data_IF_077964241373
#
_entry.id   IF_077964241373
#
_cell.length_a   1.000
_cell.length_b   1.000
_cell.length_c   1.000
_cell.angle_alpha   90.00
_cell.angle_beta   90.00
_cell.angle_gamma   90.00
#
_symmetry.space_group_name_H-M   'P 1'
#
loop_
_entity.id
_entity.type
_entity.pdbx_description
1 polymer ?
#
# COMPACT_ATOMS: atom_id res chain seq x y z
N UNK A 1 -5.08 23.57 -4.02
CA UNK A 1 -4.34 23.12 -2.65
C UNK A 1 -5.04 21.73 -3.01
N UNK A 2 -3.39 20.54 -2.89
CA UNK A 2 -3.74 19.44 -2.99
C UNK A 2 -4.86 18.54 -2.04
N UNK A 3 -5.66 17.20 -2.15
CA UNK A 3 -6.21 17.33 -1.35
C UNK A 3 -5.35 16.25 -0.62
N UNK A 4 -5.42 16.77 0.99
CA UNK A 4 -4.96 15.33 1.94
C UNK A 4 -5.80 14.69 2.35
N UNK A 5 -5.40 13.33 2.36
CA UNK A 5 -5.94 12.12 3.16
C UNK A 5 -4.62 11.51 4.67
N UNK A 6 -5.23 11.48 5.71
CA UNK A 6 -5.11 10.28 6.35
C UNK A 6 -5.87 9.26 6.79
N UNK A 7 -5.25 8.25 6.52
CA UNK A 7 -5.67 6.72 7.17
C UNK A 7 -6.39 6.42 8.61
N UNK A 8 -7.25 6.34 8.63
CA UNK A 8 -8.20 6.38 10.44
C UNK A 8 -7.91 5.04 10.60
N UNK A 9 -7.51 4.68 11.77
CA UNK A 9 -6.53 3.69 12.55
C UNK A 9 -7.72 2.09 12.34
N UNK A 10 -8.69 2.64 11.88
CA UNK A 10 -9.46 0.73 11.14
C UNK A 10 -8.97 0.76 9.45
N UNK A 11 -8.69 1.44 9.20
CA UNK A 11 -8.33 1.59 7.72
C UNK A 11 -6.51 1.30 7.98
N UNK A 12 -5.68 1.75 8.60
CA UNK A 12 -4.86 1.10 8.73
C UNK A 12 -4.83 -0.40 9.79
N UNK A 13 -5.32 -0.68 10.48
CA UNK A 13 -5.43 -2.05 11.22
C UNK A 13 -6.50 -2.84 10.05
N UNK A 14 -6.82 -2.67 8.53
CA UNK A 14 -7.78 -3.52 7.99
C UNK A 14 -6.38 -3.99 6.91
N UNK A 15 -5.85 -2.56 6.38
CA UNK A 15 -4.70 -2.98 5.74
C UNK A 15 -3.88 -3.94 5.88
N UNK A 16 -2.87 -4.24 7.11
CA UNK A 16 -2.27 -4.36 8.22
C UNK A 16 -2.56 -5.95 7.93
N UNK A 17 -3.85 -6.24 8.45
CA UNK A 17 -4.39 -7.40 8.53
C UNK A 17 -4.44 -8.31 7.35
N UNK A 18 -4.99 -7.60 6.29
CA UNK A 18 -5.03 -8.30 5.27
C UNK A 18 -4.18 -8.37 4.18
N UNK A 19 -2.48 -7.63 4.33
CA UNK A 19 -1.48 -7.52 3.75
C UNK A 19 -1.06 -8.90 4.68
N UNK A 20 -0.66 -9.45 6.11
CA UNK A 20 -0.28 -9.92 7.04
C UNK A 20 -1.19 -11.64 6.40
N UNK A 21 -2.37 -11.30 6.35
CA UNK A 21 -3.15 -13.11 5.98
C UNK A 21 -3.02 -13.32 4.51
N UNK A 22 -2.49 -12.07 3.65
CA UNK A 22 -1.79 -12.93 2.41
C UNK A 22 -0.43 -13.27 2.06
N UNK A 23 0.55 -12.74 2.95
CA UNK A 23 1.68 -13.20 3.32
C UNK A 23 1.72 -14.82 4.08
N UNK A 24 0.98 -14.83 5.09
CA UNK A 24 0.37 -16.15 5.45
C UNK A 24 -0.20 -17.21 4.52
N UNK A 25 -0.21 -16.90 3.07
CA UNK A 25 -0.41 -18.31 2.16
C UNK A 25 0.92 -18.49 1.36
N UNK A 26 1.76 -17.78 1.77
CA UNK A 26 3.28 -18.14 1.00
C UNK A 26 4.18 -18.53 2.49
N UNK A 27 4.18 -17.95 3.27
CA UNK A 27 5.34 -18.04 4.56
C UNK A 27 4.62 -18.69 5.56
N UNK A 28 5.36 -19.90 6.19
CA UNK A 28 5.10 -20.61 7.74
C UNK A 28 5.18 -19.53 8.67
N UNK A 29 6.27 -18.12 8.34
CA UNK A 29 6.72 -17.71 9.81
C UNK A 29 5.52 -16.85 10.48
N UNK A 30 5.69 -16.60 11.51
CA UNK A 30 4.38 -15.89 12.49
C UNK A 30 4.31 -14.75 12.39
N UNK A 31 5.34 -13.69 12.04
CA UNK A 31 5.48 -12.83 12.17
C UNK A 31 6.58 -11.82 10.71
N UNK A 32 5.30 -10.76 10.58
CA UNK A 32 6.10 -9.86 8.82
C UNK A 32 6.51 -8.66 9.37
N UNK A 33 7.23 -8.22 8.79
CA UNK A 33 7.48 -6.87 8.59
C UNK A 33 7.01 -5.86 7.45
N UNK A 34 6.47 -4.84 7.22
CA UNK A 34 5.91 -4.18 5.36
C UNK A 34 6.55 -3.37 5.81
N UNK A 35 7.06 -3.07 4.68
CA UNK A 35 7.83 -1.63 4.53
C UNK A 35 6.96 -0.96 3.33
N UNK A 36 6.98 -0.09 2.87
CA UNK A 36 6.30 0.93 1.84
C UNK A 36 7.53 1.48 0.67
N UNK A 37 7.31 1.24 -0.56
CA UNK A 37 8.02 1.58 -1.47
C UNK A 37 7.80 3.17 -1.68
N UNK A 38 9.20 3.52 -1.74
CA UNK A 38 8.98 4.67 -2.69
C UNK A 38 9.48 4.61 -4.04
N UNK A 39 8.84 5.25 -5.10
CA UNK A 39 9.60 4.72 -6.58
C UNK A 39 10.20 5.85 -7.29
N UNK A 40 10.84 5.56 -8.50
CA UNK A 40 11.38 6.71 -9.17
C UNK A 40 10.68 6.41 -10.43
N UNK A 41 10.07 7.67 -10.76
CA UNK A 41 9.68 7.91 -12.05
C UNK A 41 10.96 7.45 -13.60
N UNK A 42 10.91 6.77 -14.22
CA UNK A 42 12.19 6.34 -15.53
C UNK A 42 11.98 7.67 -16.34
N UNK A 43 10.77 8.14 -16.45
CA UNK A 43 10.94 9.28 -17.33
C UNK A 43 11.13 10.38 -16.81
N UNK A 44 10.92 11.09 -15.70
CA UNK A 44 11.65 12.59 -15.03
C UNK A 44 12.58 12.10 -13.85
N UNK A 45 12.80 11.04 -13.27
CA UNK A 45 13.55 10.70 -11.84
C UNK A 45 12.78 11.63 -10.83
N UNK A 46 11.36 11.96 -11.06
CA UNK A 46 10.55 12.24 -9.55
C UNK A 46 10.72 10.77 -8.92
N UNK A 47 10.70 10.99 -7.62
CA UNK A 47 10.43 10.32 -6.60
C UNK A 47 8.75 10.80 -5.24
N UNK A 48 8.27 9.28 -5.60
CA UNK A 48 7.67 9.18 -4.27
C UNK A 48 6.88 8.65 -4.04
N UNK A 49 6.40 7.97 -2.81
CA UNK A 49 5.45 6.73 -2.16
C UNK A 49 4.18 7.21 -3.08
N UNK A 50 3.72 8.14 -3.37
CA UNK A 50 2.17 8.15 -3.77
C UNK A 50 2.63 7.70 -5.33
N UNK A 51 2.51 6.63 -5.72
CA UNK A 51 3.04 6.15 -7.15
C UNK A 51 2.34 6.77 -8.28
N UNK A 52 0.56 7.24 -7.99
CA UNK A 52 -0.50 8.04 -8.60
C UNK A 52 0.42 9.62 -9.06
N UNK A 53 1.71 9.54 -8.22
CA UNK A 53 1.80 11.46 -8.18
C UNK A 53 2.72 11.41 -9.38
N UNK A 54 3.56 10.27 -10.24
CA UNK A 54 5.08 10.47 -10.55
C UNK A 54 4.19 9.35 -12.20
N UNK A 55 3.40 8.88 -12.05
CA UNK A 55 3.13 7.66 -13.34
C UNK A 55 1.77 8.18 -13.41
N UNK A 56 1.09 7.93 -14.72
CA UNK A 56 -0.05 7.50 -15.64
C UNK A 56 -0.14 6.24 -15.68
N UNK A 57 1.04 5.36 -16.09
CA UNK A 57 0.79 3.86 -16.61
C UNK A 57 -0.31 3.27 -15.42
N UNK A 58 -0.78 2.44 -15.98
CA UNK A 58 -1.63 1.93 -14.92
C UNK A 58 -1.42 0.39 -14.51
N UNK A 59 -0.13 -0.09 -15.27
CA UNK A 59 0.97 -0.96 -14.68
C UNK A 59 2.00 -0.27 -13.68
N UNK A 60 2.49 0.62 -13.94
CA UNK A 60 3.02 1.29 -13.30
C UNK A 60 4.86 0.91 -14.06
N UNK A 61 4.91 0.18 -14.92
CA UNK A 61 6.39 0.06 -15.40
C UNK A 61 7.22 1.07 -15.61
N UNK A 62 6.51 2.47 -16.15
CA UNK A 62 7.57 3.40 -16.16
C UNK A 62 7.97 3.89 -14.56
N UNK A 63 8.03 3.63 -13.84
CA UNK A 63 9.26 3.70 -12.37
C UNK A 63 9.25 2.01 -11.84
N UNK A 64 10.47 2.53 -11.18
CA UNK A 64 11.43 1.05 -10.40
C UNK A 64 11.30 1.60 -9.20
N UNK A 65 11.27 0.75 -8.04
CA UNK A 65 12.17 1.12 -6.92
C UNK A 65 12.82 1.73 -6.39
N UNK A 66 13.04 2.90 -5.44
CA UNK A 66 13.87 3.80 -5.69
C UNK A 66 14.69 3.39 -3.52
N UNK A 67 13.71 3.28 -2.74
CA UNK A 67 13.72 3.24 -1.46
C UNK A 67 12.81 2.75 -0.89
N UNK A 68 12.71 1.44 -0.05
CA UNK A 68 11.61 2.04 1.26
C UNK A 68 11.43 2.12 2.42
N UNK A 69 10.48 2.40 2.91
CA UNK A 69 10.26 3.36 4.00
C UNK A 69 9.35 2.60 5.15
N UNK A 70 9.60 3.10 6.27
CA UNK A 70 9.11 1.86 7.74
C UNK A 70 7.44 2.11 7.93
N UNK A 71 6.88 1.03 8.07
CA UNK A 71 5.44 0.90 8.13
C UNK A 71 4.20 2.47 8.76
N UNK A 72 5.10 2.61 9.73
CA UNK A 72 4.82 3.92 10.73
C UNK A 72 4.11 5.09 9.87
N UNK A 73 4.54 5.42 8.53
CA UNK A 73 4.50 6.24 7.52
C UNK A 73 3.09 6.55 6.94
N UNK A 74 2.22 4.83 6.99
CA UNK A 74 1.58 5.06 5.97
C UNK A 74 0.45 5.89 6.75
N UNK A 75 0.74 5.99 8.39
CA UNK A 75 -0.33 7.12 8.92
C UNK A 75 -0.19 8.74 9.07
N UNK A 76 0.66 8.83 8.24
CA UNK A 76 1.24 10.28 7.75
C UNK A 76 -0.42 10.69 6.92
N UNK A 77 0.06 12.14 6.33
CA UNK A 77 -1.37 12.90 5.96
C UNK A 77 -0.55 12.40 4.05
N UNK A 78 -1.37 11.62 3.36
CA UNK A 78 -0.76 11.35 1.88
C UNK A 78 -1.68 12.25 0.59
N UNK A 79 -0.73 13.07 0.45
CA UNK A 79 -1.35 13.80 -1.12
C UNK A 79 -1.96 12.87 -1.90
N UNK A 80 -3.37 13.09 -2.77
CA UNK A 80 -4.01 12.42 -3.37
C UNK A 80 -3.75 12.91 -4.77
N UNK A 81 -3.11 12.36 -6.06
CA UNK A 81 -3.11 12.73 -7.37
C UNK A 81 -4.66 12.25 -7.82
N UNK A 82 -4.96 13.02 -8.65
CA UNK A 82 -6.18 13.24 -9.03
C UNK A 82 -7.53 12.05 -8.39
N UNK A 83 -7.13 12.74 -7.42
CA UNK A 83 -8.29 12.14 -5.99
C UNK A 83 -7.70 10.59 -5.70
N UNK A 84 -6.45 10.08 -5.95
CA UNK A 84 -6.12 8.81 -5.32
C UNK A 84 -4.64 8.89 -4.81
N UNK A 85 -4.97 7.88 -4.00
CA UNK A 85 -3.03 7.25 -3.98
C UNK A 85 -2.79 5.70 -4.10
N UNK A 86 -1.58 5.51 -4.63
CA UNK A 86 -1.53 4.11 -4.70
C UNK A 86 -0.05 4.00 -3.85
N UNK A 87 -0.10 2.88 -2.93
CA UNK A 87 1.28 2.47 -2.41
C UNK A 87 1.77 1.26 -2.27
N UNK A 88 2.76 0.62 -2.63
CA UNK A 88 3.28 -0.32 -2.87
C UNK A 88 3.66 -0.95 -1.82
N UNK A 89 3.60 -1.92 -1.05
CA UNK A 89 3.97 -2.37 0.06
C UNK A 89 4.71 -3.44 -0.03
N UNK A 90 6.02 -3.69 0.12
CA UNK A 90 6.39 -5.06 0.22
C UNK A 90 6.45 -5.73 1.87
N UNK A 91 6.33 -6.63 2.21
CA UNK A 91 5.91 -7.81 3.10
C UNK A 91 7.23 -9.26 3.08
N UNK A 92 8.10 -8.22 4.58
CA UNK A 92 8.89 -9.56 4.93
C UNK A 92 9.21 -10.34 5.88
N UNK A 93 9.29 -11.15 6.23
CA UNK A 93 9.26 -12.20 7.19
C UNK A 93 10.28 -12.04 8.18
N UNK A 94 9.99 -12.18 9.15
CA UNK A 94 10.49 -11.23 10.82
C UNK A 94 10.91 -12.76 11.46
N UNK A 95 11.89 -13.45 11.02
CA UNK A 95 12.04 -14.40 12.36
C UNK A 95 12.57 -14.45 13.51
N UNK A 96 13.42 -12.92 13.92
CA UNK A 96 13.62 -13.08 14.87
C UNK A 96 13.72 -11.19 15.31
N UNK A 97 14.05 -11.08 16.58
CA UNK A 97 13.79 -9.38 16.95
C UNK A 97 14.90 -8.77 16.53
N UNK A 98 14.75 -7.96 15.36
CA UNK A 98 15.98 -7.23 14.81
C UNK A 98 16.16 -7.62 13.48
N UNK A 99 15.35 -9.01 13.19
CA UNK A 99 15.92 -9.68 11.84
C UNK A 99 15.10 -9.06 10.61
N UNK A 100 15.24 -8.96 9.48
CA UNK A 100 14.52 -8.91 8.71
C UNK A 100 14.75 -10.24 7.65
N UNK A 101 14.14 -10.97 7.28
CA UNK A 101 13.94 -11.87 6.33
C UNK A 101 13.68 -11.92 4.80
N UNK A 102 13.83 -12.71 4.68
CA UNK A 102 13.58 -13.05 2.86
C UNK A 102 11.90 -11.91 2.56
N UNK A 103 11.93 -11.60 1.14
CA UNK A 103 10.53 -10.79 0.83
C UNK A 103 9.60 -11.82 0.64
N UNK A 104 8.08 -11.81 1.41
CA UNK A 104 7.25 -13.15 1.19
C UNK A 104 6.35 -12.77 -0.36
N UNK A 105 6.28 -11.66 -0.07
CA UNK A 105 4.81 -11.06 -1.08
C UNK A 105 4.87 -9.30 -0.93
N UNK A 106 4.41 -8.87 -2.48
CA UNK A 106 3.86 -7.42 -2.69
C UNK A 106 2.33 -7.19 -2.68
N UNK A 107 2.07 -6.02 -1.73
CA UNK A 107 1.01 -5.75 -1.40
C UNK A 107 0.71 -4.34 -1.99
N UNK A 108 -0.59 -3.66 -2.50
CA UNK A 108 -0.65 -2.23 -3.11
C UNK A 108 -1.81 -1.90 -2.34
N UNK A 109 -1.76 -0.69 -1.80
CA UNK A 109 -2.95 -0.25 -1.30
C UNK A 109 -3.17 0.90 -1.53
N UNK A 110 -4.74 1.13 -2.40
CA UNK A 110 -5.28 2.05 -3.12
C UNK A 110 -6.07 2.88 -1.94
N UNK A 111 -5.88 4.26 -1.93
CA UNK A 111 -6.15 5.40 -1.51
C UNK A 111 -7.05 6.30 -2.18
N UNK A 112 -8.05 6.75 -1.06
CA UNK A 112 -9.16 7.39 -1.70
C UNK A 112 -9.63 9.26 -0.70
N UNK A 113 -10.51 9.76 -1.16
CA UNK A 113 -10.96 10.60 0.01
C UNK A 113 -11.35 10.38 0.98
N UNK A 114 -12.01 9.30 0.71
CA UNK A 114 -12.78 8.32 2.06
C UNK A 114 -11.88 7.54 2.80
N UNK A 115 -10.85 7.53 2.39
CA UNK A 115 -9.86 6.69 3.31
C UNK A 115 -9.14 5.49 2.44
N UNK A 116 -9.15 3.94 2.98
CA UNK A 116 -8.38 2.95 2.45
C UNK A 116 -9.75 2.42 1.13
N UNK A 117 -9.43 2.19 -0.14
CA UNK A 117 -10.56 1.90 -1.07
C UNK A 117 -10.06 0.47 -1.98
N UNK A 118 -9.53 -0.01 -1.81
CA UNK A 118 -8.89 -0.96 -2.23
C UNK A 118 -7.54 -1.67 -1.87
N UNK A 119 -7.12 -3.31 -1.89
CA UNK A 119 -6.14 -4.15 -1.47
C UNK A 119 -5.72 -4.79 -2.81
N UNK A 120 -4.51 -4.87 -3.71
CA UNK A 120 -3.83 -5.66 -4.13
C UNK A 120 -2.81 -6.38 -4.10
N UNK A 121 -3.06 -8.18 -4.85
CA UNK A 121 -1.86 -8.45 -4.30
C UNK A 121 -1.12 -8.99 -5.38
N UNK A 122 0.05 -8.98 -5.83
CA UNK A 122 0.59 -9.24 -6.94
C UNK A 122 0.12 -8.68 -8.16
N UNK A 123 -0.65 -9.83 -9.10
CA UNK A 123 -1.60 -9.94 -10.04
C UNK A 123 -3.28 -9.84 -9.36
N UNK A 124 -3.41 -9.85 -8.26
CA UNK A 124 -4.79 -10.18 -7.84
C UNK A 124 -5.21 -8.57 -7.47
N UNK A 125 -6.25 -8.20 -8.46
CA UNK A 125 -6.99 -6.64 -7.97
C UNK A 125 -8.01 -7.68 -7.29
N UNK A 126 -7.86 -6.02 -6.39
CA UNK A 126 -9.45 -5.84 -5.52
C UNK A 126 -9.57 -7.47 -4.26
N UNK A 127 -8.55 -8.23 -3.46
CA UNK A 127 -8.21 -9.06 -2.94
C UNK A 127 -9.18 -8.65 -1.48
N UNK A 128 -9.02 -6.79 -1.25
CA UNK A 128 -10.22 -6.24 -0.24
C UNK A 128 -10.83 -5.30 -0.80
N UNK A 129 -11.93 -5.35 -1.03
CA UNK A 129 -12.67 -3.27 -1.14
C UNK A 129 -13.29 -2.72 0.07
N UNK A 130 -13.47 -1.95 0.09
CA UNK A 130 -14.22 -0.83 1.03
C UNK A 130 -15.35 -0.97 0.63
N UNK A 131 -16.64 -1.83 1.41
CA UNK A 131 -17.94 -2.04 1.25
C UNK A 131 -18.46 -1.01 0.44
N UNK A 132 -19.03 -0.47 -0.47
CA UNK A 132 -20.17 0.41 -1.08
C UNK A 132 -21.38 0.53 0.58
N UNK A 133 -21.20 1.66 0.50
CA UNK A 133 -22.13 1.88 1.90
C UNK A 133 -23.25 2.06 1.46
N UNK A 134 -23.88 1.19 2.31
CA UNK A 134 -25.64 0.82 2.42
C UNK A 134 -26.60 2.04 2.71
N UNK A 135 -26.71 2.35 1.65
CA UNK A 135 -27.94 4.01 2.27
C UNK A 135 -29.19 3.13 2.70
N UNK A 136 -29.49 3.90 3.97
CA UNK A 136 -30.67 2.82 4.67
C UNK A 136 -31.95 2.75 3.93
N UNK A 137 -32.48 1.88 3.73
CA UNK A 137 -33.57 1.72 3.06
C UNK A 137 -34.40 2.69 3.71
N UNK A 138 -35.49 3.34 2.89
CA UNK A 138 -36.02 4.40 3.54
C UNK A 138 -37.69 3.02 3.55
#
# INVERSE_FOLDING_TARGET
>A
MPTTIRLSASDVRQLRSTAESIARRYSGTRRFAIEIGERSSLNNGRTAMNIRSISNDPDWEDTDLFTTHEWRRIRDRHELANGKALFDLYIYERPGIGEVGDLVCNVQAEIDAQGLAAIHADAERNVWERPARQEPRE
#
